data_IF_814173826827
#
_entry.id   IF_814173826827
#
_cell.length_a   1.000
_cell.length_b   1.000
_cell.length_c   1.000
_cell.angle_alpha   90.00
_cell.angle_beta   90.00
_cell.angle_gamma   90.00
#
_symmetry.space_group_name_H-M   'P 1'
#
loop_
_entity.id
_entity.type
_entity.pdbx_description
1 polymer ?
#
# COMPACT_ATOMS: atom_id res chain seq x y z
N UNK A 1 17.45 23.79 26.50
CA UNK A 1 16.01 24.19 27.44
C UNK A 1 15.00 22.58 27.08
N UNK A 2 14.32 22.18 28.51
CA UNK A 2 13.69 21.34 28.59
C UNK A 2 11.60 21.81 27.50
N UNK A 3 11.62 21.32 27.16
CA UNK A 3 10.04 21.16 25.46
C UNK A 3 8.83 21.93 27.40
N UNK A 4 8.99 21.02 28.39
CA UNK A 4 8.33 21.42 29.32
C UNK A 4 8.06 22.83 29.99
N UNK A 5 9.09 23.15 30.09
CA UNK A 5 9.61 24.52 30.81
C UNK A 5 8.79 25.51 29.89
N UNK A 6 8.63 25.26 28.42
CA UNK A 6 8.60 26.37 27.25
C UNK A 6 6.64 26.28 27.15
N UNK A 7 5.98 25.01 27.36
CA UNK A 7 4.85 24.69 27.26
C UNK A 7 3.73 25.17 28.48
N UNK A 8 4.72 25.68 29.82
CA UNK A 8 4.10 26.10 31.28
C UNK A 8 3.63 27.83 30.31
N UNK A 9 4.39 28.06 29.62
CA UNK A 9 4.42 29.84 29.80
C UNK A 9 3.44 30.11 28.98
N UNK A 10 2.50 31.36 28.84
CA UNK A 10 1.24 32.07 28.08
C UNK A 10 2.08 32.43 26.19
N UNK A 11 1.49 32.04 25.35
CA UNK A 11 1.70 32.28 24.29
C UNK A 11 2.97 33.74 23.93
N UNK A 12 2.28 34.85 24.80
CA UNK A 12 2.67 36.18 24.51
C UNK A 12 3.91 36.75 25.53
N UNK A 13 3.74 35.18 26.24
CA UNK A 13 5.54 35.79 27.04
C UNK A 13 6.78 34.77 26.80
N UNK A 14 6.62 33.75 25.85
CA UNK A 14 7.44 32.87 25.13
C UNK A 14 8.34 34.08 24.24
N UNK A 15 9.36 33.78 24.21
CA UNK A 15 10.42 34.15 22.99
C UNK A 15 10.39 33.38 21.57
N UNK A 16 10.79 34.12 20.65
CA UNK A 16 10.64 33.74 19.26
C UNK A 16 11.31 32.42 18.85
N UNK A 17 12.59 32.55 19.46
CA UNK A 17 13.45 30.97 19.55
C UNK A 17 12.67 29.87 20.11
N UNK A 18 11.86 30.05 21.26
CA UNK A 18 11.02 29.21 22.15
C UNK A 18 10.07 28.51 21.55
N UNK A 19 9.58 29.61 20.60
CA UNK A 19 8.35 29.40 19.66
C UNK A 19 9.18 28.37 18.43
N UNK A 20 9.53 28.97 17.72
CA UNK A 20 10.54 28.22 16.44
C UNK A 20 11.08 26.53 16.96
N UNK A 21 11.06 26.32 18.20
CA UNK A 21 11.57 24.99 18.93
C UNK A 21 10.47 23.82 19.07
N UNK A 22 9.31 24.76 19.40
CA UNK A 22 8.32 24.62 19.86
C UNK A 22 7.50 23.73 18.21
N UNK A 23 7.64 24.96 17.23
CA UNK A 23 7.15 24.42 15.79
C UNK A 23 8.11 23.05 15.35
N UNK A 24 9.51 23.47 15.81
CA UNK A 24 10.42 22.22 14.81
C UNK A 24 9.62 21.37 15.56
N UNK A 25 9.84 20.90 16.69
CA UNK A 25 9.38 19.80 17.27
C UNK A 25 7.72 18.91 16.88
N UNK A 26 6.74 19.84 16.26
CA UNK A 26 5.44 19.79 16.20
C UNK A 26 5.52 19.22 14.84
N UNK A 27 6.30 19.67 14.14
CA UNK A 27 6.70 19.05 12.69
C UNK A 27 7.35 17.69 12.81
N UNK A 28 8.27 17.44 13.49
CA UNK A 28 9.33 15.89 13.52
C UNK A 28 8.13 15.35 14.07
N UNK A 29 7.20 15.37 15.02
CA UNK A 29 6.01 14.51 15.24
C UNK A 29 5.20 14.15 14.36
N UNK A 30 4.99 15.14 13.15
CA UNK A 30 4.02 14.97 11.67
C UNK A 30 5.09 14.43 11.03
N UNK A 31 5.92 13.96 11.05
CA UNK A 31 6.82 13.34 10.22
C UNK A 31 6.79 12.03 10.44
N UNK A 32 6.82 11.81 11.93
CA UNK A 32 6.84 10.02 12.28
C UNK A 32 5.42 9.82 11.74
N UNK A 33 4.56 9.89 11.04
CA UNK A 33 3.42 8.86 10.24
C UNK A 33 4.04 8.59 8.98
N UNK A 34 4.54 9.17 8.12
CA UNK A 34 4.68 9.25 7.01
C UNK A 34 6.03 10.32 6.12
N UNK A 35 6.90 9.71 6.31
CA UNK A 35 8.13 10.01 5.19
C UNK A 35 8.75 8.64 5.18
N UNK A 36 7.95 7.47 5.21
CA UNK A 36 8.15 6.27 4.04
C UNK A 36 8.00 6.89 2.40
N UNK A 37 9.15 6.86 1.44
CA UNK A 37 9.01 7.02 -0.06
C UNK A 37 8.43 6.11 -0.41
N UNK A 38 7.47 6.73 -1.08
CA UNK A 38 6.66 6.03 -2.32
C UNK A 38 8.12 5.46 -3.18
N UNK A 39 7.92 4.08 -3.03
CA UNK A 39 9.04 3.38 -3.90
C UNK A 39 9.54 1.63 -3.27
N UNK A 40 9.27 0.95 -3.05
CA UNK A 40 9.29 -0.62 -3.13
C UNK A 40 8.23 -1.36 -2.28
N UNK A 41 8.20 -2.84 -2.58
CA UNK A 41 6.90 -3.67 -2.75
C UNK A 41 7.80 -4.07 -1.21
N UNK A 42 7.21 -3.58 0.32
CA UNK A 42 7.42 -4.15 1.39
C UNK A 42 6.64 -5.17 1.15
N UNK A 43 6.77 -6.56 0.79
CA UNK A 43 6.28 -7.88 1.15
C UNK A 43 6.56 -8.08 2.76
N UNK A 44 6.43 -7.36 3.57
CA UNK A 44 6.63 -7.53 4.48
C UNK A 44 5.42 -8.75 5.00
N UNK A 45 6.31 -9.93 5.39
CA UNK A 45 5.40 -11.36 5.76
C UNK A 45 4.30 -11.32 6.52
N UNK A 46 3.70 -10.39 6.89
CA UNK A 46 2.50 -10.66 7.42
C UNK A 46 1.05 -10.75 7.18
N UNK A 47 0.93 -10.11 6.13
CA UNK A 47 -0.33 -9.90 5.63
C UNK A 47 -0.99 -10.60 4.58
N UNK A 48 -1.30 -12.02 4.87
CA UNK A 48 -2.03 -13.24 3.81
C UNK A 48 -3.29 -13.10 3.38
N UNK A 49 -3.77 -12.12 3.29
CA UNK A 49 -4.67 -11.34 2.43
C UNK A 49 -4.67 -10.11 1.97
N UNK A 50 -5.09 -9.48 0.83
CA UNK A 50 -5.54 -8.14 0.42
C UNK A 50 -6.82 -7.79 0.31
N UNK A 51 -7.84 -6.84 -0.05
CA UNK A 51 -8.81 -6.29 0.12
C UNK A 51 -8.59 -4.96 -0.90
N UNK A 52 -10.25 -5.80 -1.71
CA UNK A 52 -10.81 -4.81 -2.85
C UNK A 52 -9.87 -4.84 -4.30
N UNK A 53 -10.38 -3.83 -5.01
CA UNK A 53 -9.44 -3.75 -6.18
C UNK A 53 -8.24 -3.32 -5.83
N UNK A 54 -8.01 -2.22 -4.76
CA UNK A 54 -6.67 -1.81 -4.12
C UNK A 54 -5.41 -2.86 -4.02
N UNK A 55 -6.36 -4.37 -3.42
CA UNK A 55 -5.50 -5.09 -2.95
C UNK A 55 -5.31 -5.99 -4.39
N UNK A 56 -5.49 -6.12 -5.58
CA UNK A 56 -5.42 -7.07 -6.65
C UNK A 56 -4.19 -5.41 -6.79
N UNK A 57 -4.41 -4.45 -6.90
CA UNK A 57 -3.25 -3.48 -7.80
C UNK A 57 -1.90 -3.50 -6.66
N UNK A 58 -2.09 -4.25 -5.73
CA UNK A 58 -0.66 -3.94 -4.79
C UNK A 58 -0.39 -5.12 -5.01
N UNK A 59 -1.11 -6.10 -5.02
CA UNK A 59 -0.29 -7.57 -5.12
C UNK A 59 0.69 -7.85 -6.61
N UNK A 60 -0.12 -7.04 -7.70
CA UNK A 60 0.25 -7.39 -9.30
C UNK A 60 1.35 -5.81 -9.42
N UNK A 61 1.21 -5.10 -8.72
CA UNK A 61 1.78 -3.66 -9.51
C UNK A 61 0.87 -3.29 -10.77
N UNK A 62 -0.16 -3.28 -10.67
CA UNK A 62 -1.01 -2.65 -11.62
C UNK A 62 -2.23 -1.56 -11.92
N UNK A 63 -2.54 -1.02 -12.49
CA UNK A 63 -3.44 0.10 -12.70
C UNK A 63 -4.85 -0.33 -12.18
N UNK A 64 -6.08 0.16 -11.39
CA UNK A 64 -7.20 0.02 -11.53
C UNK A 64 -8.11 -0.55 -12.35
N UNK A 65 -7.90 0.25 -13.80
CA UNK A 65 -8.84 -0.93 -14.89
C UNK A 65 -7.60 -2.48 -15.00
N UNK A 66 -6.41 -2.83 -15.19
CA UNK A 66 -5.83 -3.19 -15.25
C UNK A 66 -6.27 -4.83 -14.50
N UNK A 67 -6.31 -4.05 -13.02
CA UNK A 67 -6.73 -4.96 -12.00
C UNK A 67 -8.68 -5.34 -12.05
N UNK A 68 -9.13 -4.66 -12.77
CA UNK A 68 -10.82 -4.85 -12.90
C UNK A 68 -10.81 -5.82 -13.98
N UNK A 69 -9.76 -6.07 -15.62
CA UNK A 69 -9.57 -7.25 -16.37
C UNK A 69 -9.28 -8.23 -16.11
N UNK A 70 -8.16 -8.26 -15.06
CA UNK A 70 -7.86 -9.14 -14.68
C UNK A 70 -9.13 -10.08 -13.77
N UNK A 71 -10.18 -9.52 -12.75
CA UNK A 71 -10.88 -10.10 -12.18
C UNK A 71 -11.86 -10.59 -12.96
N UNK A 72 -11.91 -9.68 -13.92
CA UNK A 72 -13.42 -10.39 -15.00
C UNK A 72 -12.59 -11.31 -15.88
N UNK A 73 -11.80 -11.69 -16.16
CA UNK A 73 -10.71 -12.26 -16.80
C UNK A 73 -11.03 -13.88 -16.43
N UNK A 74 -10.99 -14.10 -14.82
CA UNK A 74 -11.52 -15.03 -14.06
C UNK A 74 -9.88 -16.17 -13.43
N UNK A 75 -8.55 -15.26 -14.24
CA UNK A 75 -7.40 -16.14 -13.81
C UNK A 75 -7.20 -15.74 -12.23
N UNK A 76 -7.66 -14.95 -11.83
CA UNK A 76 -7.44 -15.07 -9.75
C UNK A 76 -8.56 -15.58 -9.22
N UNK A 77 -9.24 -16.03 -9.85
CA UNK A 77 -10.75 -16.55 -9.00
C UNK A 77 -10.53 -17.72 -8.27
N UNK A 78 -9.63 -18.47 -8.07
CA UNK A 78 -9.36 -19.20 -7.05
C UNK A 78 -8.97 -18.74 -6.11
N UNK A 79 -8.03 -17.31 -6.44
CA UNK A 79 -7.67 -16.93 -4.94
C UNK A 79 -8.72 -15.67 -4.17
N UNK A 80 -9.72 -15.33 -5.03
CA UNK A 80 -10.77 -14.79 -4.55
C UNK A 80 -11.70 -15.39 -3.66
N UNK A 81 -12.08 -14.64 -2.14
CA UNK A 81 -13.22 -14.78 -1.40
C UNK A 81 -14.13 -13.65 -1.87
N UNK A 82 -15.14 -13.74 -2.25
CA UNK A 82 -16.19 -12.70 -2.17
C UNK A 82 -17.53 -12.53 -1.93
N UNK A 83 -17.28 -11.62 -0.80
CA UNK A 83 -18.79 -11.70 -0.55
C UNK A 83 -19.79 -10.47 -0.78
N UNK A 84 -20.49 -10.65 -2.21
CA UNK A 84 -21.23 -9.20 -2.49
C UNK A 84 -20.45 -8.27 -2.91
N UNK A 85 -20.21 -7.58 -2.57
CA UNK A 85 -19.02 -5.97 -3.09
C UNK A 85 -17.47 -6.21 -2.21
N UNK A 86 -17.43 -7.14 -1.30
CA UNK A 86 -16.41 -7.01 -0.78
C UNK A 86 -15.51 -8.31 -1.02
N UNK A 87 -14.13 -8.11 -1.49
CA UNK A 87 -13.18 -9.06 -2.11
C UNK A 87 -11.95 -8.82 -1.23
N UNK A 88 -11.66 -10.13 -1.02
CA UNK A 88 -10.71 -10.67 -0.02
C UNK A 88 -9.53 -11.36 -1.01
N UNK A 89 -8.70 -11.27 -1.18
CA UNK A 89 -7.52 -12.32 -1.74
C UNK A 89 -6.46 -12.44 -1.25
N UNK A 90 -6.01 -13.79 -1.41
CA UNK A 90 -5.11 -14.29 -0.82
C UNK A 90 -4.04 -14.59 -1.31
N UNK A 91 -2.85 -13.70 -1.09
CA UNK A 91 -1.87 -12.67 -1.64
C UNK A 91 -1.03 -14.17 -2.84
N UNK A 92 -0.51 -15.04 -1.44
CA UNK A 92 0.03 -16.49 -2.36
C UNK A 92 -0.03 -17.27 -3.21
N UNK A 93 -1.33 -17.51 -2.84
CA UNK A 93 -2.42 -18.26 -4.33
C UNK A 93 -2.89 -17.34 -5.63
N UNK A 94 -2.72 -15.87 -5.55
CA UNK A 94 -2.74 -15.34 -6.57
C UNK A 94 -1.70 -15.02 -7.54
N UNK A 95 -0.50 -15.19 -6.56
CA UNK A 95 0.66 -14.78 -7.66
C UNK A 95 0.35 -16.53 -8.37
N UNK A 96 0.30 -17.67 -7.17
CA UNK A 96 1.07 -19.30 -8.15
C UNK A 96 -0.07 -19.06 -9.32
N UNK A 97 -1.58 -18.63 -9.05
CA UNK A 97 -2.23 -18.84 -9.98
C UNK A 97 -2.20 -18.65 -11.66
N UNK A 98 -1.40 -17.27 -11.46
CA UNK A 98 -1.15 -15.51 -12.26
C UNK A 98 0.20 -16.91 -13.49
N UNK A 99 1.16 -17.56 -12.58
CA UNK A 99 2.46 -18.27 -13.00
C UNK A 99 1.61 -19.54 -13.74
N UNK A 100 1.07 -20.24 -13.47
CA UNK A 100 0.23 -21.64 -13.80
C UNK A 100 -0.07 -21.17 -15.43
N UNK A 101 -1.01 -20.12 -15.03
CA UNK A 101 -1.90 -19.66 -16.29
C UNK A 101 -0.61 -18.83 -17.37
N UNK A 102 0.04 -18.00 -16.83
CA UNK A 102 1.33 -17.76 -17.69
C UNK A 102 2.33 -19.43 -18.34
N UNK A 103 2.12 -20.46 -17.52
CA UNK A 103 3.00 -21.55 -18.20
C UNK A 103 2.51 -22.05 -19.37
N UNK A 104 0.90 -22.36 -19.07
CA UNK A 104 -0.02 -22.69 -20.04
C UNK A 104 -0.73 -21.75 -21.72
N UNK A 105 -0.17 -20.41 -21.02
CA UNK A 105 -0.21 -19.72 -22.20
C UNK A 105 1.04 -19.89 -23.30
N UNK A 106 2.48 -20.32 -22.82
CA UNK A 106 3.64 -20.45 -23.62
C UNK A 106 3.68 -21.24 -24.84
N UNK A 107 2.59 -22.18 -24.85
CA UNK A 107 2.61 -22.78 -25.80
C UNK A 107 1.61 -22.43 -27.14
N UNK A 108 0.84 -21.13 -26.50
CA UNK A 108 0.26 -20.54 -27.75
C UNK A 108 0.99 -20.08 -28.82
N UNK A 109 1.14 -20.73 -30.25
CA UNK A 109 1.34 -20.36 -31.47
C UNK A 109 1.35 -18.59 -31.68
N UNK A 110 3.37 -18.49 -32.18
CA UNK A 110 3.40 -17.32 -32.44
C UNK A 110 2.43 -17.01 -33.98
N UNK A 111 1.39 -16.21 -34.31
CA UNK A 111 1.15 -16.51 -35.89
C UNK A 111 2.10 -15.16 -36.46
N UNK A 112 3.16 -16.33 -37.10
CA UNK A 112 4.19 -15.74 -37.90
C UNK A 112 2.99 -14.65 -39.04
N UNK A 113 3.45 -13.26 -39.11
CA UNK A 113 2.85 -12.80 -40.00
C UNK A 113 4.00 -12.92 -41.55
#
# INVERSE_FOLDING_TARGET
MELSSILGLPLGLMTGAQFLTLMAEALKDRRQPEAQAATVNDFSDGQKYAYGISGICEIFGCSKPTAQRLKKSGVIDGAIIQNERTIVIDRQKALALVQEHNAQRKGGCRCKK
#
